data_IF_535236789255
#
_entry.id   IF_535236789255
#
_cell.length_a   1.000
_cell.length_b   1.000
_cell.length_c   1.000
_cell.angle_alpha   90.00
_cell.angle_beta   90.00
_cell.angle_gamma   90.00
#
_symmetry.space_group_name_H-M   'P 1'
#
loop_
_entity.id
_entity.type
_entity.pdbx_description
1 polymer ?
#
# COMPACT_ATOMS: atom_id res chain seq x y z
N UNK A 1 -13.27 21.94 27.62
CA UNK A 1 -13.32 22.26 26.23
C UNK A 1 -12.24 23.60 25.67
N UNK A 2 -12.18 23.11 24.51
CA UNK A 2 -11.10 24.39 23.70
C UNK A 2 -11.37 25.27 23.39
N UNK A 3 -10.94 26.47 23.70
CA UNK A 3 -11.16 27.78 23.36
C UNK A 3 -10.92 28.62 21.93
N UNK A 4 -11.82 28.60 21.01
CA UNK A 4 -11.26 28.61 20.10
C UNK A 4 -11.92 30.35 19.73
N UNK A 5 -11.21 30.96 19.18
CA UNK A 5 -10.97 32.23 18.83
C UNK A 5 -11.25 32.88 17.42
N UNK A 6 -11.86 34.02 16.62
CA UNK A 6 -11.50 34.28 15.81
C UNK A 6 -10.17 34.66 15.52
N UNK A 7 -9.94 34.85 16.35
CA UNK A 7 -8.03 35.70 16.20
C UNK A 7 -7.12 34.37 16.27
N UNK A 8 -7.33 33.56 16.74
CA UNK A 8 -6.92 31.90 16.42
C UNK A 8 -7.15 31.37 15.39
N UNK A 9 -8.03 31.33 14.36
CA UNK A 9 -8.77 31.20 13.02
C UNK A 9 -8.27 31.65 11.90
N UNK A 10 -7.63 33.20 12.24
CA UNK A 10 -6.81 33.82 11.38
C UNK A 10 -5.62 33.90 11.05
N UNK A 11 -5.07 33.65 12.77
CA UNK A 11 -3.35 33.06 12.57
C UNK A 11 -3.40 31.82 12.27
N UNK A 12 -4.14 30.76 12.54
CA UNK A 12 -3.68 29.11 11.90
C UNK A 12 -3.89 29.34 10.34
N UNK A 13 -5.18 29.71 9.66
CA UNK A 13 -5.01 29.80 8.10
C UNK A 13 -4.15 30.27 7.77
N UNK A 14 -3.30 31.64 7.75
CA UNK A 14 -1.98 31.61 7.58
C UNK A 14 -0.91 30.70 7.69
N UNK A 15 -1.21 29.88 8.64
CA UNK A 15 0.02 28.64 8.99
C UNK A 15 -0.24 27.72 7.78
N UNK A 16 -1.44 27.30 8.04
CA UNK A 16 -2.15 26.59 6.81
C UNK A 16 -2.11 26.96 5.45
N UNK A 17 -2.15 27.93 5.21
CA UNK A 17 -1.94 28.57 3.54
C UNK A 17 -0.43 28.92 3.31
N UNK A 18 0.53 29.34 4.13
CA UNK A 18 1.63 28.87 4.29
C UNK A 18 2.14 26.97 3.93
N UNK A 19 1.22 26.32 4.46
CA UNK A 19 1.48 24.95 4.16
C UNK A 19 1.81 24.39 2.80
N UNK A 20 0.04 25.15 2.69
CA UNK A 20 -0.43 24.48 1.19
C UNK A 20 0.55 25.10 -0.05
N UNK A 21 0.98 25.94 0.26
CA UNK A 21 1.99 27.34 -0.27
C UNK A 21 3.40 26.00 -1.07
N UNK A 22 3.76 25.54 0.47
CA UNK A 22 5.36 25.02 0.30
C UNK A 22 5.13 23.47 -0.07
N UNK A 23 3.86 23.04 -0.47
CA UNK A 23 3.40 21.54 -0.74
C UNK A 23 2.74 21.88 -2.08
N UNK A 24 3.14 23.48 -3.21
CA UNK A 24 2.46 23.21 -4.13
C UNK A 24 3.80 23.32 -5.45
N UNK A 25 3.96 21.98 -5.12
CA UNK A 25 4.86 21.55 -6.28
C UNK A 25 4.28 20.49 -7.19
N UNK A 26 5.48 20.14 -8.51
CA UNK A 26 4.55 19.10 -9.22
C UNK A 26 4.06 17.61 -8.81
N UNK A 27 4.58 17.73 -7.46
CA UNK A 27 3.77 15.90 -6.21
C UNK A 27 2.71 16.01 -6.32
N UNK A 28 2.21 17.60 -5.60
CA UNK A 28 0.98 18.06 -5.34
C UNK A 28 -0.10 18.14 -6.48
N UNK A 29 0.34 18.69 -7.64
CA UNK A 29 -0.65 18.45 -8.71
C UNK A 29 -0.63 16.60 -9.24
N UNK A 30 0.03 16.28 -9.58
CA UNK A 30 0.27 14.79 -9.60
C UNK A 30 -1.29 14.42 -8.89
N UNK A 31 -0.81 14.71 -7.80
CA UNK A 31 -1.65 13.77 -6.53
C UNK A 31 -3.10 14.54 -6.52
N UNK A 32 -3.52 15.65 -7.03
CA UNK A 32 -4.41 16.21 -7.05
C UNK A 32 -5.30 15.70 -8.20
N UNK A 33 -4.68 14.88 -9.26
CA UNK A 33 -4.34 14.97 -10.67
C UNK A 33 -4.84 13.32 -10.79
N UNK A 34 -4.53 12.96 -10.44
CA UNK A 34 -4.43 11.47 -10.17
C UNK A 34 -5.45 10.39 -9.11
N UNK A 35 -5.95 11.32 -7.78
CA UNK A 35 -6.98 11.26 -7.22
C UNK A 35 -8.14 10.57 -7.75
N UNK A 36 -8.48 11.53 -8.36
CA UNK A 36 -10.37 11.20 -9.37
C UNK A 36 -9.88 9.72 -9.73
N UNK A 37 -8.80 9.01 -10.52
CA UNK A 37 -8.31 8.21 -11.49
C UNK A 37 -8.56 7.09 -10.35
N UNK A 38 -7.44 7.21 -9.43
CA UNK A 38 -7.37 6.06 -8.53
C UNK A 38 -8.36 5.76 -7.50
N UNK A 39 -9.25 6.65 -7.02
CA UNK A 39 -10.28 6.34 -6.30
C UNK A 39 -11.15 6.41 -6.64
N UNK A 40 -11.34 6.56 -8.12
CA UNK A 40 -12.77 6.45 -9.10
C UNK A 40 -13.78 7.48 -8.65
N UNK A 41 -13.40 8.37 -8.30
CA UNK A 41 -14.29 9.35 -8.22
C UNK A 41 -15.23 9.57 -6.69
N UNK A 42 -15.08 8.67 -5.54
CA UNK A 42 -15.33 8.55 -4.46
C UNK A 42 -15.09 9.61 -3.41
N UNK A 43 -15.59 9.61 -2.61
CA UNK A 43 -15.26 10.27 -1.40
C UNK A 43 -13.58 10.73 -1.25
N UNK A 44 -12.90 9.95 -1.06
CA UNK A 44 -11.48 10.11 -1.05
C UNK A 44 -10.62 10.69 -2.23
N UNK A 45 -11.34 10.81 -3.63
CA UNK A 45 -10.79 11.95 -4.49
C UNK A 45 -11.34 13.26 -4.11
N UNK A 46 -12.36 13.38 -3.50
CA UNK A 46 -12.73 14.39 -3.27
C UNK A 46 -12.28 15.35 -1.97
N UNK A 47 -12.21 15.09 -0.98
CA UNK A 47 -11.78 15.42 0.37
C UNK A 47 -9.64 15.11 0.72
N UNK A 48 -9.85 16.09 -0.28
CA UNK A 48 -8.31 16.35 0.28
C UNK A 48 -8.11 16.55 1.76
N UNK A 49 -7.04 15.96 2.51
CA UNK A 49 -6.61 16.26 3.85
C UNK A 49 -6.67 17.58 4.01
N UNK A 50 -5.69 18.33 3.40
CA UNK A 50 -5.18 19.63 3.97
C UNK A 50 -6.25 20.33 4.10
N UNK A 51 -7.45 20.30 2.92
CA UNK A 51 -8.52 20.88 2.33
C UNK A 51 -8.19 21.72 0.86
N UNK A 52 -9.55 22.23 0.36
CA UNK A 52 -8.98 22.96 -1.30
C UNK A 52 -8.82 24.47 -0.45
N UNK A 53 -8.44 24.93 -1.69
CA UNK A 53 -7.95 26.31 -1.33
C UNK A 53 -8.78 27.59 -1.03
N UNK A 54 -9.84 27.30 -1.44
CA UNK A 54 -11.36 28.83 -1.83
C UNK A 54 -11.62 27.98 -0.26
N UNK A 55 -11.42 27.15 0.51
CA UNK A 55 -12.22 26.40 1.93
C UNK A 55 -10.99 27.33 3.11
N UNK A 56 -10.01 27.15 2.11
CA UNK A 56 -8.73 27.45 3.58
C UNK A 56 -8.49 28.70 3.57
N UNK A 57 -9.44 29.93 2.42
CA UNK A 57 -9.36 31.28 2.46
C UNK A 57 -10.43 31.90 3.11
N UNK A 58 -11.35 31.04 3.27
CA UNK A 58 -12.85 31.64 3.74
C UNK A 58 -13.21 31.21 4.85
N UNK A 59 -12.71 29.69 5.62
CA UNK A 59 -13.55 29.34 6.49
C UNK A 59 -13.47 30.15 7.58
N UNK A 60 -14.43 30.13 8.64
CA UNK A 60 -14.55 30.75 9.79
C UNK A 60 -14.43 29.79 10.87
N UNK A 61 -14.34 30.41 12.73
CA UNK A 61 -14.83 29.94 13.84
C UNK A 61 -15.57 28.81 14.10
N UNK A 62 -17.12 29.75 13.22
CA UNK A 62 -17.99 28.89 13.22
C UNK A 62 -17.75 27.67 12.73
N UNK A 63 -16.93 27.31 11.32
CA UNK A 63 -17.01 25.92 10.68
C UNK A 63 -16.50 24.97 11.58
N UNK A 64 -15.19 25.41 11.98
CA UNK A 64 -13.95 24.49 13.07
C UNK A 64 -14.84 24.47 14.68
N UNK A 65 -15.91 25.39 15.17
CA UNK A 65 -16.23 24.29 16.21
C UNK A 65 -17.11 23.68 15.96
N UNK A 66 -18.15 24.08 14.89
CA UNK A 66 -19.25 22.80 15.07
C UNK A 66 -18.31 21.46 14.52
N UNK A 67 -17.22 21.40 13.71
CA UNK A 67 -16.48 20.42 13.43
C UNK A 67 -15.67 20.00 14.72
N UNK A 68 -15.21 20.80 15.76
CA UNK A 68 -14.54 20.15 16.76
C UNK A 68 -15.89 19.62 17.50
N UNK A 69 -16.84 20.38 17.41
CA UNK A 69 -18.25 20.01 18.94
C UNK A 69 -18.79 18.66 18.45
N UNK A 70 -18.65 18.25 16.88
CA UNK A 70 -19.31 17.34 16.17
C UNK A 70 -18.52 15.78 16.53
N UNK A 71 -17.20 15.85 15.90
CA UNK A 71 -16.29 15.42 16.36
C UNK A 71 -15.43 14.77 17.34
N UNK A 72 -15.04 15.60 18.03
CA UNK A 72 -14.34 15.35 19.42
C UNK A 72 -15.11 15.35 20.56
N UNK A 73 -15.32 14.23 20.49
CA UNK A 73 -16.15 13.64 22.06
C UNK A 73 -15.36 11.83 22.26
N UNK A 74 -16.05 12.06 23.55
CA UNK A 74 -15.32 10.98 24.13
C UNK A 74 -15.73 9.46 23.96
N UNK A 75 -16.91 9.40 23.50
CA UNK A 75 -17.05 8.12 22.70
C UNK A 75 -16.91 7.90 21.08
N UNK A 76 -15.90 9.01 20.80
CA UNK A 76 -15.54 8.50 19.14
C UNK A 76 -13.83 8.82 19.96
N UNK A 77 -13.52 8.49 20.75
CA UNK A 77 -12.15 8.49 21.13
C UNK A 77 -11.50 7.34 21.72
N UNK A 78 -10.15 6.63 21.30
CA UNK A 78 -9.47 5.72 21.90
C UNK A 78 -8.24 6.24 22.88
N UNK A 79 -8.00 5.45 23.91
CA UNK A 79 -7.19 5.78 24.85
C UNK A 79 -6.07 4.80 25.27
N UNK A 80 -4.56 4.88 24.53
CA UNK A 80 -3.82 3.08 24.84
C UNK A 80 -3.10 4.29 25.37
N UNK A 81 -2.54 3.51 26.88
CA UNK A 81 -1.30 3.36 28.28
C UNK A 81 -0.34 2.46 27.97
N UNK A 82 0.45 2.65 27.29
CA UNK A 82 1.76 1.46 27.18
C UNK A 82 2.90 1.68 27.56
N UNK A 83 3.33 0.70 28.77
CA UNK A 83 4.35 1.10 29.38
C UNK A 83 4.72 0.30 31.05
N UNK A 84 5.58 0.62 31.39
CA UNK A 84 5.73 0.04 32.97
C UNK A 84 4.82 1.32 33.76
N UNK A 85 4.03 0.71 34.09
CA UNK A 85 2.79 1.23 34.72
C UNK A 85 1.70 0.39 35.00
N UNK A 86 1.04 1.08 36.61
CA UNK A 86 0.20 0.58 37.25
C UNK A 86 -1.49 0.83 36.84
N UNK A 87 -1.84 -0.48 36.20
CA UNK A 87 -3.24 -0.55 35.51
C UNK A 87 -4.23 -0.13 36.45
N UNK A 88 -4.26 -0.40 37.52
CA UNK A 88 -5.80 -0.09 38.47
C UNK A 88 -5.65 1.27 38.28
N UNK A 89 -4.21 1.78 38.87
CA UNK A 89 -4.67 3.23 38.94
C UNK A 89 -4.62 4.25 37.94
N UNK A 90 -3.77 3.66 36.87
CA UNK A 90 -3.68 4.32 35.59
C UNK A 90 -5.22 4.27 34.94
N UNK A 91 -6.31 3.13 34.89
CA UNK A 91 -7.79 2.81 34.86
C UNK A 91 -8.57 3.69 35.85
N UNK A 92 -8.25 3.92 37.05
CA UNK A 92 -9.24 4.73 37.78
C UNK A 92 -8.62 6.33 37.65
N UNK A 93 -7.48 6.79 37.14
CA UNK A 93 -6.91 7.69 36.34
C UNK A 93 -8.23 8.22 35.18
N UNK A 94 -8.18 7.34 34.51
CA UNK A 94 -8.85 7.43 32.96
C UNK A 94 -10.18 7.56 33.60
N UNK A 95 -10.81 6.60 34.29
CA UNK A 95 -12.39 7.07 34.74
C UNK A 95 -12.53 8.12 35.29
N UNK A 96 -11.88 9.01 36.01
CA UNK A 96 -12.10 10.31 36.73
C UNK A 96 -12.28 11.35 36.37
N UNK A 97 -11.74 11.05 35.02
CA UNK A 97 -11.38 12.24 33.91
C UNK A 97 -12.73 12.06 32.94
N UNK A 98 -12.64 11.06 32.35
CA UNK A 98 -13.88 10.69 31.82
C UNK A 98 -15.14 10.91 31.87
N UNK A 99 -15.14 10.62 32.97
CA UNK A 99 -16.97 9.84 33.84
C UNK A 99 -17.55 11.47 33.49
N UNK A 100 -16.64 12.40 33.70
CA UNK A 100 -17.60 13.90 34.47
C UNK A 100 -17.68 14.45 32.49
N UNK A 101 -17.40 13.98 31.30
CA UNK A 101 -17.81 14.73 30.25
C UNK A 101 -18.74 14.06 29.63
N UNK A 102 -19.58 14.65 29.17
CA UNK A 102 -20.47 14.71 28.58
C UNK A 102 -20.88 13.34 27.46
N UNK A 103 -21.90 12.36 27.67
CA UNK A 103 -21.47 11.04 26.65
C UNK A 103 -22.71 11.48 25.68
N UNK A 104 -22.35 12.24 24.63
CA UNK A 104 -22.92 12.35 23.51
C UNK A 104 -23.32 11.01 22.28
N UNK A 105 -24.32 10.70 21.48
CA UNK A 105 -24.26 9.76 20.50
C UNK A 105 -23.24 10.40 19.72
N UNK A 106 -22.59 8.94 18.58
CA UNK A 106 -21.84 8.92 18.01
C UNK A 106 -22.09 9.93 17.06
N UNK A 107 -22.11 10.68 16.17
CA UNK A 107 -22.82 10.98 14.74
C UNK A 107 -22.91 9.69 13.92
N UNK A 108 -23.64 10.00 13.13
CA UNK A 108 -24.11 8.81 11.87
C UNK A 108 -22.37 9.12 10.60
N UNK A 109 -21.77 8.13 10.64
CA UNK A 109 -20.66 8.32 9.37
C UNK A 109 -21.39 7.66 8.30
N UNK A 110 -21.44 8.96 6.93
CA UNK A 110 -22.39 8.33 5.65
C UNK A 110 -21.03 7.04 4.89
N UNK A 111 -21.64 5.96 5.08
CA UNK A 111 -20.71 4.60 4.81
C UNK A 111 -20.44 5.01 3.00
N UNK A 112 -20.99 5.61 2.73
CA UNK A 112 -21.15 6.13 0.87
C UNK A 112 -19.61 6.89 0.70
N UNK A 113 -18.92 7.42 1.81
CA UNK A 113 -17.77 8.27 1.35
C UNK A 113 -16.57 7.37 1.10
N UNK A 114 -16.87 6.31 2.28
CA UNK A 114 -15.98 5.17 1.97
C UNK A 114 -16.08 4.20 1.25
N UNK A 115 -16.91 3.53 0.39
CA UNK A 115 -17.43 3.45 -1.43
C UNK A 115 -16.17 3.97 -2.08
N UNK A 116 -15.54 3.07 -2.56
CA UNK A 116 -14.77 3.16 -3.82
C UNK A 116 -15.47 2.58 -4.77
N UNK A 117 -16.21 3.04 -5.92
CA UNK A 117 -17.12 2.63 -7.21
C UNK A 117 -16.15 1.25 -7.86
N UNK A 118 -16.90 0.55 -8.55
CA UNK A 118 -16.02 -0.82 -9.51
C UNK A 118 -16.19 0.04 -10.98
N UNK A 119 -14.91 0.08 -11.07
CA UNK A 119 -14.65 0.15 -12.76
C UNK A 119 -14.53 -0.82 -13.77
N UNK A 120 -15.49 -1.49 -14.32
CA UNK A 120 -15.31 -2.28 -15.69
C UNK A 120 -14.09 -2.16 -16.65
N UNK A 121 -13.86 -1.03 -16.81
CA UNK A 121 -12.94 -0.64 -17.82
C UNK A 121 -11.73 0.45 -17.37
N UNK A 122 -10.67 0.34 -17.94
CA UNK A 122 -9.33 1.03 -17.02
C UNK A 122 -9.84 2.49 -17.24
N UNK A 123 -9.59 3.05 -15.88
CA UNK A 123 -9.54 4.36 -16.44
C UNK A 123 -8.10 4.84 -16.46
N UNK A 124 -7.97 6.07 -17.72
CA UNK A 124 -7.18 6.69 -18.16
C UNK A 124 -6.99 8.08 -17.53
N UNK A 125 -4.94 8.06 -16.99
CA UNK A 125 -5.32 9.79 -16.93
C UNK A 125 -3.62 10.19 -17.85
N UNK A 126 -3.44 10.67 -18.18
CA UNK A 126 -2.05 11.49 -18.79
C UNK A 126 -2.05 12.92 -18.15
N UNK A 127 -0.83 12.59 -17.33
CA UNK A 127 -0.39 13.97 -16.58
C UNK A 127 1.01 14.62 -17.05
N UNK A 128 1.02 15.65 -17.42
CA UNK A 128 2.00 16.76 -18.52
C UNK A 128 2.39 17.39 -17.15
N UNK A 129 3.40 18.07 -16.98
CA UNK A 129 3.88 19.12 -16.22
C UNK A 129 4.78 19.21 -16.40
N UNK A 130 5.65 20.36 -16.68
CA UNK A 130 6.85 20.94 -17.40
C UNK A 130 7.98 20.03 -16.10
N UNK A 131 7.63 20.27 -14.78
CA UNK A 131 8.67 20.48 -13.98
C UNK A 131 9.19 18.91 -13.37
N UNK A 132 8.35 17.69 -14.51
CA UNK A 132 8.87 16.33 -14.02
C UNK A 132 9.88 16.29 -14.58
N UNK A 133 10.91 15.42 -13.26
CA UNK A 133 12.08 14.90 -13.92
C UNK A 133 11.87 13.36 -14.67
N UNK A 134 11.70 12.82 -15.41
CA UNK A 134 11.46 11.48 -15.87
C UNK A 134 10.07 11.42 -16.36
N UNK A 135 10.12 10.38 -17.66
CA UNK A 135 8.72 10.15 -17.67
C UNK A 135 8.29 8.96 -17.38
N UNK A 136 7.67 8.60 -16.87
CA UNK A 136 6.53 7.20 -16.38
C UNK A 136 5.76 6.78 -16.79
N UNK A 137 5.46 5.65 -16.41
CA UNK A 137 3.93 5.10 -15.94
C UNK A 137 3.55 4.05 -14.94
N UNK A 138 2.38 4.16 -14.68
CA UNK A 138 1.62 3.69 -13.17
C UNK A 138 0.50 2.67 -13.93
N UNK A 139 0.64 1.44 -13.42
CA UNK A 139 -0.94 0.73 -13.61
C UNK A 139 -1.29 0.53 -11.88
N UNK A 140 -2.65 0.64 -12.01
CA UNK A 140 -2.85 0.33 -10.50
C UNK A 140 -4.31 -0.34 -10.89
N UNK A 141 -4.01 -1.41 -9.35
CA UNK A 141 -5.50 -1.65 -9.30
C UNK A 141 -5.72 -2.10 -8.16
N UNK A 142 -7.18 -2.09 -7.94
CA UNK A 142 -7.99 -1.69 -6.52
C UNK A 142 -8.60 -2.90 -6.21
N UNK A 143 -8.38 -3.19 -5.07
CA UNK A 143 -9.13 -4.32 -4.45
C UNK A 143 -9.79 -4.48 -2.90
N UNK A 144 -11.13 -4.37 -2.52
CA UNK A 144 -11.71 -5.13 -1.45
C UNK A 144 -11.03 -5.64 -1.01
N UNK A 145 -10.57 -5.23 0.47
CA UNK A 145 -9.64 -5.79 1.82
C UNK A 145 -10.41 -5.45 2.91
N UNK A 146 -11.73 -5.85 3.09
CA UNK A 146 -12.37 -5.66 4.30
C UNK A 146 -11.78 -6.12 5.99
N UNK A 147 -11.40 -5.14 6.51
CA UNK A 147 -10.80 -5.11 8.29
C UNK A 147 -11.40 -6.49 8.58
N UNK A 148 -12.84 -6.69 8.55
CA UNK A 148 -13.78 -7.61 9.26
C UNK A 148 -13.88 -9.13 9.35
N UNK A 149 -13.17 -9.62 8.18
CA UNK A 149 -12.83 -10.93 7.39
C UNK A 149 -12.15 -11.79 8.75
N UNK A 150 -12.80 -13.00 8.49
CA UNK A 150 -12.44 -14.30 9.10
C UNK A 150 -10.67 -14.15 9.63
N UNK A 151 -10.74 -14.89 10.80
CA UNK A 151 -8.95 -14.36 11.20
C UNK A 151 -7.96 -15.54 9.99
N UNK A 152 -8.22 -16.78 9.81
CA UNK A 152 -8.00 -17.45 8.85
C UNK A 152 -7.48 -16.58 7.60
N UNK A 153 -8.91 -16.01 6.63
CA UNK A 153 -8.79 -15.61 5.64
C UNK A 153 -7.92 -14.42 5.73
N UNK A 154 -7.89 -13.55 7.06
CA UNK A 154 -6.70 -12.55 7.29
C UNK A 154 -5.60 -13.01 7.51
N UNK A 155 -5.03 -14.23 7.91
CA UNK A 155 -3.73 -14.70 7.91
C UNK A 155 -2.87 -15.10 6.67
N UNK A 156 -3.97 -15.71 5.81
CA UNK A 156 -3.63 -16.10 4.48
C UNK A 156 -3.42 -14.26 3.38
N UNK A 157 -4.29 -13.98 3.72
CA UNK A 157 -4.04 -12.30 2.86
C UNK A 157 -2.51 -11.86 3.40
N UNK A 158 -2.35 -11.58 4.29
CA UNK A 158 -0.63 -11.36 4.81
C UNK A 158 0.27 -11.87 4.80
N UNK A 159 0.11 -13.37 4.69
CA UNK A 159 0.72 -14.41 3.81
C UNK A 159 1.08 -14.29 2.33
N UNK A 160 0.19 -14.16 1.74
CA UNK A 160 0.03 -14.09 0.19
C UNK A 160 0.67 -12.90 0.06
N UNK A 161 0.23 -11.55 0.56
CA UNK A 161 0.86 -10.39 0.30
C UNK A 161 2.28 -10.04 0.58
N UNK A 162 2.94 -10.98 1.36
CA UNK A 162 4.24 -11.05 2.17
C UNK A 162 4.95 -11.63 0.69
N UNK A 163 4.39 -12.88 0.44
CA UNK A 163 5.31 -13.88 -0.97
C UNK A 163 5.15 -12.85 -2.18
N UNK A 164 4.29 -12.02 -2.58
CA UNK A 164 3.61 -11.54 -3.79
C UNK A 164 4.86 -10.32 -3.79
N UNK A 165 5.16 -9.16 -2.52
CA UNK A 165 5.52 -8.33 -2.73
C UNK A 165 7.34 -8.82 -2.95
N UNK A 166 7.70 -9.95 -1.96
CA UNK A 166 8.83 -10.54 -2.03
C UNK A 166 9.62 -10.97 -3.42
N UNK A 167 8.05 -12.00 -4.47
CA UNK A 167 8.62 -12.79 -5.22
C UNK A 167 7.87 -12.16 -6.78
N UNK A 168 7.45 -11.27 -6.44
CA UNK A 168 6.59 -10.41 -8.14
C UNK A 168 7.16 -9.61 -8.54
N UNK A 169 8.15 -8.94 -7.75
CA UNK A 169 9.13 -7.71 -8.71
C UNK A 169 10.43 -8.20 -8.82
N UNK A 170 10.96 -9.96 -9.03
CA UNK A 170 11.64 -10.62 -8.98
C UNK A 170 11.86 -10.87 -10.57
N UNK A 171 10.47 -10.68 -11.26
CA UNK A 171 9.81 -10.87 -12.90
C UNK A 171 10.88 -9.72 -13.66
N UNK A 172 10.97 -8.57 -13.12
CA UNK A 172 11.72 -7.28 -13.73
C UNK A 172 12.89 -7.32 -13.68
N UNK A 173 13.31 -8.06 -12.33
CA UNK A 173 14.55 -8.36 -12.24
C UNK A 173 15.34 -9.57 -13.04
N UNK A 174 14.48 -10.05 -13.48
CA UNK A 174 14.76 -11.20 -14.48
C UNK A 174 15.25 -10.86 -15.56
N UNK A 175 14.44 -9.68 -16.07
CA UNK A 175 14.61 -9.17 -17.79
C UNK A 175 16.28 -8.30 -17.51
N UNK A 176 16.34 -7.40 -16.54
CA UNK A 176 17.31 -7.19 -16.43
C UNK A 176 18.47 -7.76 -16.09
N UNK A 177 18.46 -8.95 -15.68
CA UNK A 177 19.62 -9.94 -16.10
C UNK A 177 20.05 -10.70 -17.42
N UNK A 178 18.97 -10.58 -17.77
CA UNK A 178 18.58 -11.16 -19.38
C UNK A 178 19.24 -9.73 -20.09
N UNK A 179 19.57 -9.09 -19.87
CA UNK A 179 19.81 -7.80 -20.39
C UNK A 179 18.84 -7.24 -21.96
N UNK A 180 17.31 -7.97 -21.32
CA UNK A 180 16.00 -8.05 -22.39
C UNK A 180 15.45 -6.33 -21.51
N UNK A 181 15.71 -6.00 -21.00
CA UNK A 181 14.74 -4.57 -20.23
C UNK A 181 14.40 -3.57 -21.10
N UNK A 182 13.45 -3.17 -21.03
CA UNK A 182 13.04 -1.80 -22.02
C UNK A 182 12.53 -0.29 -20.75
N UNK A 183 13.61 -0.61 -19.69
CA UNK A 183 13.28 0.17 -18.65
C UNK A 183 14.46 0.75 -17.45
N UNK A 184 14.31 1.26 -16.72
CA UNK A 184 15.47 2.13 -15.87
C UNK A 184 15.02 1.54 -14.81
N UNK A 185 14.27 1.74 -14.75
CA UNK A 185 13.25 0.99 -12.96
C UNK A 185 12.03 0.64 -13.35
N UNK A 186 11.66 -0.28 -12.44
CA UNK A 186 9.96 -0.78 -12.48
C UNK A 186 10.25 -1.21 -10.86
N UNK A 187 9.08 -1.39 -10.18
CA UNK A 187 8.75 -1.54 -9.06
C UNK A 187 7.28 -2.09 -9.32
N UNK A 188 7.01 -2.90 -8.00
CA UNK A 188 5.60 -3.73 -8.13
C UNK A 188 5.17 -4.36 -6.71
N UNK A 189 4.04 -3.84 -6.30
CA UNK A 189 3.65 -3.80 -5.03
C UNK A 189 2.48 -3.99 -4.31
N UNK A 190 1.71 -4.65 -3.44
CA UNK A 190 0.68 -4.49 -2.66
C UNK A 190 0.74 -3.99 -1.75
N UNK A 191 -0.19 -2.70 -1.60
CA UNK A 191 -0.32 -2.19 -0.45
C UNK A 191 -1.47 -1.90 0.40
N UNK A 192 -1.80 -1.69 1.18
CA UNK A 192 -3.36 -0.49 1.65
C UNK A 192 -3.23 0.41 1.25
N UNK A 193 -4.48 1.01 0.57
CA UNK A 193 -4.57 2.29 -0.10
C UNK A 193 -5.40 2.78 0.59
N UNK A 194 -6.23 2.42 1.20
CA UNK A 194 -7.19 3.10 2.47
C UNK A 194 -8.03 2.61 3.30
N UNK A 195 -9.16 2.80 4.34
CA UNK A 195 -9.90 1.52 4.78
C UNK A 195 -10.57 0.60 3.85
N UNK A 196 -10.12 -0.30 3.96
CA UNK A 196 -11.11 -1.41 3.32
C UNK A 196 -10.66 -1.54 2.08
N UNK A 197 -9.47 -0.80 1.62
CA UNK A 197 -8.78 -1.09 0.43
C UNK A 197 -7.82 -1.21 0.51
N UNK A 198 -7.31 -2.17 -0.97
CA UNK A 198 -5.83 -2.20 -0.33
C UNK A 198 -5.38 -2.24 -2.13
N UNK A 199 -4.11 -1.94 -2.78
CA UNK A 199 -3.47 -1.35 -3.72
C UNK A 199 -2.93 -2.46 -4.60
N UNK A 200 -2.70 -2.76 -5.67
CA UNK A 200 -1.24 -3.46 -6.90
C UNK A 200 -0.80 -2.36 -7.52
N UNK A 201 0.31 -1.77 -7.16
CA UNK A 201 0.89 -0.77 -8.37
C UNK A 201 2.09 -1.60 -8.73
N UNK A 202 2.04 -0.99 -10.16
CA UNK A 202 2.73 -1.17 -10.86
C UNK A 202 3.63 0.20 -11.64
N UNK A 203 4.78 0.55 -11.32
CA UNK A 203 5.37 2.00 -11.55
C UNK A 203 6.76 1.42 -12.57
N UNK A 204 6.85 2.35 -13.63
CA UNK A 204 7.76 1.67 -14.67
C UNK A 204 7.91 3.10 -15.11
N UNK A 205 9.87 3.40 -15.01
CA UNK A 205 10.29 4.27 -15.77
C UNK A 205 11.30 3.76 -16.53
N UNK A 206 10.58 3.76 -18.27
CA UNK A 206 10.95 3.14 -19.24
C UNK A 206 12.40 4.08 -20.28
N UNK A 207 13.08 3.41 -20.70
CA UNK A 207 13.92 4.11 -21.13
C UNK A 207 14.11 5.13 -22.13
N UNK A 208 14.55 6.27 -22.60
CA UNK A 208 13.85 7.48 -23.20
C UNK A 208 13.63 6.25 -25.22
N UNK A 209 12.47 6.82 -25.27
CA UNK A 209 12.04 6.09 -26.98
C UNK A 209 11.03 4.78 -26.72
N UNK A 210 11.19 4.19 -25.51
CA UNK A 210 11.32 2.76 -25.35
C UNK A 210 9.70 2.56 -24.60
N UNK A 211 8.72 3.51 -24.33
CA UNK A 211 7.48 3.47 -23.53
C UNK A 211 6.79 2.68 -23.79
N UNK A 212 6.09 2.32 -25.03
CA UNK A 212 5.42 1.03 -25.72
C UNK A 212 6.35 -0.31 -25.65
N UNK A 213 7.61 -0.71 -25.68
CA UNK A 213 8.15 -1.76 -25.44
C UNK A 213 8.05 -2.05 -24.23
N UNK A 214 8.33 -1.06 -23.22
CA UNK A 214 8.44 -1.32 -21.44
C UNK A 214 6.69 -1.54 -21.09
N UNK A 215 5.58 -0.66 -21.59
CA UNK A 215 4.21 -0.96 -21.29
C UNK A 215 3.99 -2.67 -21.69
N UNK A 216 5.08 -3.36 -22.60
CA UNK A 216 4.25 -4.54 -23.21
C UNK A 216 5.14 -5.58 -22.31
N UNK A 217 6.31 -5.26 -21.48
CA UNK A 217 6.98 -6.38 -20.53
C UNK A 217 6.03 -6.07 -19.56
N UNK A 218 5.87 -4.90 -18.97
CA UNK A 218 4.87 -4.90 -17.81
C UNK A 218 3.51 -5.68 -17.64
N UNK A 219 3.11 -5.76 -19.04
CA UNK A 219 1.75 -6.19 -19.01
C UNK A 219 2.15 -7.59 -19.20
N UNK A 220 3.11 -7.60 -20.36
CA UNK A 220 3.70 -9.54 -20.15
C UNK A 220 3.76 -10.54 -18.80
N UNK A 221 4.61 -9.48 -17.85
CA UNK A 221 5.16 -9.92 -16.71
C UNK A 221 3.46 -10.04 -15.54
N UNK A 222 2.75 -9.31 -15.98
CA UNK A 222 1.33 -9.44 -15.26
C UNK A 222 0.51 -10.54 -15.69
N UNK A 223 1.02 -10.51 -17.11
CA UNK A 223 0.19 -11.89 -17.66
C UNK A 223 0.80 -13.16 -17.44
N UNK A 224 2.05 -13.00 -16.92
CA UNK A 224 3.10 -14.06 -16.46
C UNK A 224 2.53 -14.93 -14.84
N UNK A 225 2.22 -13.78 -14.34
CA UNK A 225 1.92 -14.37 -12.50
C UNK A 225 0.37 -14.11 -12.52
N UNK A 226 -0.29 -13.91 -13.49
CA UNK A 226 -1.92 -14.56 -13.65
C UNK A 226 -1.83 -15.90 -14.59
N UNK A 227 -1.50 -16.30 -15.22
CA UNK A 227 -1.65 -17.36 -15.98
C UNK A 227 -0.34 -18.51 -15.49
N UNK A 228 0.37 -18.19 -15.29
CA UNK A 228 1.50 -19.18 -14.17
C UNK A 228 1.69 -18.94 -13.34
N UNK A 229 1.95 -17.63 -12.44
CA UNK A 229 2.07 -17.84 -11.20
C UNK A 229 3.61 -17.99 -10.94
N UNK A 230 3.76 -18.68 -9.65
CA UNK A 230 4.66 -18.47 -9.21
C UNK A 230 5.30 -20.34 -9.15
N UNK A 231 6.49 -20.12 -9.20
CA UNK A 231 6.68 -21.70 -9.50
C UNK A 231 7.17 -22.70 -7.64
N UNK A 232 7.19 -23.83 -8.05
CA UNK A 232 7.26 -24.34 -6.85
C UNK A 232 8.36 -23.96 -6.21
N UNK A 233 9.25 -24.46 -6.76
CA UNK A 233 10.94 -23.76 -6.21
C UNK A 233 11.25 -22.41 -5.79
N UNK A 234 10.19 -21.44 -6.24
CA UNK A 234 10.33 -20.03 -5.85
C UNK A 234 9.38 -20.26 -4.18
N UNK A 235 8.03 -20.34 -4.23
CA UNK A 235 7.01 -20.85 -3.50
C UNK A 235 8.10 -21.30 -1.74
N UNK A 236 8.80 -22.71 -2.25
CA UNK A 236 8.99 -23.03 -0.96
C UNK A 236 10.16 -22.73 -0.73
N UNK A 237 11.20 -21.97 -1.53
CA UNK A 237 12.27 -21.14 -1.03
C UNK A 237 11.91 -19.84 -0.31
N UNK A 238 10.51 -19.03 -0.31
CA UNK A 238 9.87 -17.85 0.30
C UNK A 238 9.38 -18.60 1.51
N UNK A 239 9.02 -19.99 1.46
CA UNK A 239 8.31 -20.24 2.64
C UNK A 239 9.02 -20.52 3.35
N UNK A 240 9.89 -20.94 3.39
CA UNK A 240 11.60 -21.34 4.21
C UNK A 240 11.89 -19.54 5.11
N UNK A 241 12.14 -18.86 3.84
CA UNK A 241 12.49 -17.85 4.35
C UNK A 241 11.66 -16.98 5.51
N UNK A 242 10.23 -17.31 4.99
CA UNK A 242 9.61 -16.78 6.53
C UNK A 242 9.28 -17.43 7.33
N UNK A 243 9.11 -19.24 7.27
CA UNK A 243 9.53 -19.88 8.44
C UNK A 243 10.28 -19.55 9.67
N UNK A 244 11.40 -19.45 8.96
CA UNK A 244 13.03 -19.29 9.51
C UNK A 244 12.96 -17.90 10.56
N UNK A 245 12.14 -16.51 9.64
CA UNK A 245 12.24 -15.22 9.91
C UNK A 245 10.77 -15.25 11.24
N UNK A 246 10.38 -15.95 10.95
CA UNK A 246 8.89 -15.93 11.97
C UNK A 246 9.50 -17.21 13.37
N UNK A 247 9.70 -17.94 13.12
CA UNK A 247 11.01 -18.78 14.43
C UNK A 247 11.72 -17.51 14.81
N UNK A 248 12.88 -17.08 14.36
CA UNK A 248 13.45 -16.01 15.27
C UNK A 248 12.88 -15.05 15.97
N UNK A 249 11.66 -14.95 15.56
CA UNK A 249 10.72 -14.10 16.41
C UNK A 249 10.43 -14.38 17.46
N UNK A 250 9.77 -15.37 17.03
CA UNK A 250 9.16 -16.48 18.62
C UNK A 250 10.48 -16.67 19.85
N UNK A 251 11.88 -17.22 19.08
CA UNK A 251 12.88 -17.05 19.87
C UNK A 251 13.61 -16.09 20.55
N UNK A 252 13.15 -14.30 20.06
CA UNK A 252 13.82 -13.38 20.59
C UNK A 252 13.43 -13.01 21.65
N UNK A 253 14.28 -12.78 22.51
CA UNK A 253 13.82 -12.15 23.99
C UNK A 253 13.03 -10.97 23.96
N UNK A 254 11.89 -10.33 24.48
CA UNK A 254 11.37 -9.17 24.48
C UNK A 254 10.40 -8.79 23.40
N UNK A 255 9.36 -9.53 23.04
CA UNK A 255 8.26 -9.95 22.10
C UNK A 255 7.14 -8.69 22.35
N UNK A 256 7.71 -7.58 22.76
CA UNK A 256 6.51 -6.32 22.97
C UNK A 256 7.05 -5.28 23.21
N UNK A 257 7.47 -4.84 21.92
CA UNK A 257 7.07 -3.11 22.19
C UNK A 257 6.22 -2.00 22.45
N UNK A 258 6.13 -1.29 22.77
CA UNK A 258 5.05 -0.21 22.71
C UNK A 258 4.49 0.10 21.39
N UNK A 259 5.48 0.15 20.44
CA UNK A 259 4.29 0.17 18.93
C UNK A 259 3.56 -1.12 18.59
N UNK A 260 4.13 -2.48 18.92
CA UNK A 260 3.06 -2.90 18.16
C UNK A 260 2.25 -3.57 19.26
N UNK A 261 2.18 -3.54 20.20
CA UNK A 261 1.10 -2.96 21.16
C UNK A 261 -0.05 -2.24 21.13
N UNK A 262 0.26 -0.95 20.50
CA UNK A 262 -0.43 0.21 20.04
C UNK A 262 -1.14 -0.37 18.51
N UNK A 263 -0.54 -1.07 17.96
CA UNK A 263 -0.85 -1.24 16.82
C UNK A 263 -1.46 -2.47 16.62
N UNK A 264 -1.74 -3.47 17.44
CA UNK A 264 -2.90 -4.39 17.97
C UNK A 264 -3.93 -3.51 18.95
N UNK A 265 -4.08 -2.86 19.30
CA UNK A 265 -4.90 -2.16 20.30
C UNK A 265 -5.63 -1.23 19.22
N UNK A 266 -4.71 -0.10 18.09
CA UNK A 266 -5.52 0.37 17.45
C UNK A 266 -6.45 -0.62 16.28
N UNK A 267 -5.99 -1.97 15.69
CA UNK A 267 -6.70 -2.48 14.80
C UNK A 267 -8.05 -2.79 15.35
N UNK A 268 -7.67 -3.07 16.69
CA UNK A 268 -9.43 -3.76 17.48
C UNK A 268 -10.30 -2.41 17.77
N UNK A 269 -9.89 -1.43 17.93
CA UNK A 269 -10.46 -0.19 17.79
C UNK A 269 -10.85 0.11 16.91
N UNK A 270 -10.12 0.08 15.33
CA UNK A 270 -10.78 0.61 14.11
C UNK A 270 -11.65 -0.57 13.34
N UNK A 271 -11.47 -2.25 13.33
CA UNK A 271 -12.07 -2.94 12.89
C UNK A 271 -12.73 -4.27 13.81
N UNK A 272 -12.07 -3.89 14.83
CA UNK A 272 -12.81 -4.71 15.70
C UNK A 272 -12.22 -6.14 16.26
N UNK A 273 -11.19 -6.18 15.66
CA UNK A 273 -10.23 -7.54 15.04
C UNK A 273 -9.81 -7.63 16.72
N UNK A 274 -10.06 -9.06 17.33
CA UNK A 274 -9.42 -9.39 18.70
C UNK A 274 -7.99 -9.35 19.21
N UNK A 275 -7.59 -8.63 20.22
CA UNK A 275 -6.38 -8.34 20.91
C UNK A 275 -5.48 -9.84 21.02
N UNK A 276 -4.65 -10.17 20.34
CA UNK A 276 -3.66 -11.38 21.27
C UNK A 276 -2.44 -11.00 21.17
N UNK A 277 -2.06 -11.55 22.13
CA UNK A 277 -0.37 -11.31 22.64
C UNK A 277 0.38 -11.79 20.78
N UNK A 278 1.35 -11.38 20.88
CA UNK A 278 2.35 -10.86 19.42
C UNK A 278 2.66 -12.56 18.92
N UNK A 279 3.23 -13.39 20.30
CA UNK A 279 3.58 -14.72 20.41
C UNK A 279 2.08 -15.76 19.50
N UNK A 280 0.87 -15.49 20.43
CA UNK A 280 -0.12 -16.26 19.64
C UNK A 280 0.01 -15.67 18.27
N UNK A 281 -0.10 -14.59 17.40
CA UNK A 281 -0.26 -14.43 16.25
C UNK A 281 0.35 -14.94 15.43
N UNK A 282 1.90 -15.10 15.96
CA UNK A 282 3.01 -15.66 14.89
C UNK A 282 3.16 -17.16 15.32
N UNK A 283 2.90 -17.57 16.55
CA UNK A 283 2.51 -18.76 16.34
C UNK A 283 1.31 -19.50 14.97
N UNK A 284 0.66 -18.78 15.62
CA UNK A 284 -0.74 -18.97 14.10
C UNK A 284 -0.70 -18.55 12.71
N UNK A 285 0.40 -17.66 12.48
CA UNK A 285 0.42 -17.39 11.04
C UNK A 285 1.71 -18.39 10.78
N UNK A 286 2.48 -19.06 11.56
CA UNK A 286 3.34 -20.44 11.13
C UNK A 286 2.56 -21.66 10.66
N UNK A 287 1.57 -21.82 11.95
CA UNK A 287 0.70 -23.15 11.30
C UNK A 287 0.20 -22.70 10.35
N UNK A 288 -0.48 -21.77 9.87
CA UNK A 288 -1.22 -21.08 8.67
C UNK A 288 -0.50 -21.82 7.09
N UNK A 289 0.92 -20.91 7.49
CA UNK A 289 1.85 -21.14 6.72
C UNK A 289 2.74 -22.37 6.10
N UNK A 290 2.97 -23.23 6.96
CA UNK A 290 3.01 -25.06 6.91
C UNK A 290 2.19 -25.29 6.17
N UNK A 291 0.84 -25.36 6.33
CA UNK A 291 -0.54 -25.80 5.65
C UNK A 291 -0.14 -25.62 4.23
N UNK A 292 0.27 -24.13 3.45
CA UNK A 292 0.16 -23.28 2.51
C UNK A 292 0.40 -24.39 1.66
N UNK A 293 0.35 -24.14 0.32
CA UNK A 293 0.82 -24.57 -1.02
C UNK A 293 1.25 -24.16 -1.96
N UNK A 294 1.75 -23.90 -3.14
CA UNK A 294 1.58 -22.74 -4.04
C UNK A 294 0.16 -23.08 -4.90
N UNK A 295 -0.10 -23.85 -5.10
CA UNK A 295 -1.53 -23.72 -5.65
C UNK A 295 -2.16 -22.65 -5.06
N UNK A 296 -2.28 -22.61 -3.79
CA UNK A 296 -3.04 -21.45 -3.21
C UNK A 296 -2.96 -19.92 -3.36
N UNK A 297 -1.26 -19.55 -3.48
CA UNK A 297 -0.79 -18.58 -3.70
C UNK A 297 -1.09 -18.22 -5.02
N UNK A 298 -1.26 -19.37 -6.26
CA UNK A 298 -1.53 -19.25 -7.78
C UNK A 298 -2.98 -19.28 -8.12
N UNK A 299 -3.34 -19.86 -7.55
CA UNK A 299 -5.35 -19.41 -7.25
C UNK A 299 -5.85 -17.83 -6.82
N UNK A 300 -5.12 -17.48 -5.74
CA UNK A 300 -5.43 -16.16 -5.35
C UNK A 300 -4.64 -15.21 -6.26
N UNK A 301 -3.54 -15.09 -6.64
CA UNK A 301 -3.03 -14.42 -7.55
C UNK A 301 -4.26 -14.55 -9.34
N UNK A 302 -4.57 -15.70 -9.56
CA UNK A 302 -5.50 -15.70 -10.26
C UNK A 302 -6.61 -14.71 -10.28
N UNK A 303 -7.00 -14.77 -9.07
CA UNK A 303 -8.45 -14.08 -8.74
C UNK A 303 -7.97 -12.33 -8.76
N UNK A 304 -6.88 -12.00 -8.50
CA UNK A 304 -6.85 -10.64 -7.98
C UNK A 304 -6.64 -9.81 -9.33
N UNK A 305 -5.38 -10.76 -10.42
CA UNK A 305 -5.15 -10.15 -11.62
C UNK A 305 -5.96 -10.27 -12.96
N UNK A 306 -7.30 -9.76 -12.51
CA UNK A 306 -8.68 -9.85 -13.53
C UNK A 306 -8.08 -8.43 -14.16
N UNK A 307 -9.02 -7.91 -14.55
CA UNK A 307 -8.93 -6.40 -15.55
C UNK A 307 -9.63 -5.54 -15.22
N UNK A 308 -10.15 -5.37 -13.94
CA UNK A 308 -11.13 -4.35 -13.22
C UNK A 308 -10.38 -3.66 -12.12
N UNK A 309 -11.40 -2.71 -11.84
CA UNK A 309 -10.45 -1.39 -11.42
C UNK A 309 -9.18 -1.15 -11.72
N UNK A 310 -9.30 -1.30 -13.04
CA UNK A 310 -7.59 -0.98 -13.18
C UNK A 310 -8.07 0.64 -13.64
N UNK A 311 -6.64 1.70 -12.63
CA UNK A 311 -6.39 2.50 -13.63
C UNK A 311 -4.93 2.56 -14.41
N UNK A 312 -4.73 3.39 -15.23
CA UNK A 312 -3.54 4.02 -16.17
C UNK A 312 -2.94 5.32 -16.19
N UNK A 313 -1.41 5.20 -15.57
CA UNK A 313 -1.56 6.95 -15.67
C UNK A 313 -0.18 7.17 -15.86
N UNK A 314 0.14 8.10 -16.99
CA UNK A 314 1.18 8.56 -17.59
C UNK A 314 1.97 9.81 -17.09
N UNK A 315 2.95 10.07 -17.14
CA UNK A 315 3.77 10.66 -16.37
C UNK A 315 4.81 11.63 -17.32
N UNK A 316 5.03 12.99 -17.49
CA UNK A 316 6.29 13.17 -18.09
C UNK A 316 6.04 14.46 -18.71
N UNK A 317 6.94 15.48 -18.95
CA UNK A 317 7.38 16.65 -19.17
C UNK A 317 6.24 17.47 -20.15
N UNK A 318 6.93 16.40 -21.38
CA UNK A 318 5.54 16.65 -22.43
C UNK A 318 5.30 15.69 -22.93
N UNK A 319 4.61 15.53 -24.36
CA UNK A 319 3.74 14.41 -24.98
C UNK A 319 4.59 14.15 -25.35
N UNK A 320 5.69 14.13 -26.06
CA UNK A 320 6.72 13.37 -26.94
C UNK A 320 7.45 12.64 -25.78
N UNK A 321 7.35 12.86 -24.82
CA UNK A 321 8.69 12.12 -23.69
C UNK A 321 7.20 10.90 -23.60
N UNK A 322 6.00 10.77 -23.51
CA UNK A 322 5.12 9.67 -23.23
C UNK A 322 4.22 10.09 -23.87
N UNK A 323 4.15 8.98 -25.18
CA UNK A 323 3.01 8.80 -25.76
C UNK A 323 1.75 7.86 -26.16
N UNK A 324 1.98 7.04 -25.07
CA UNK A 324 1.33 5.86 -24.68
C UNK A 324 -0.29 6.81 -24.53
N UNK A 325 -0.57 6.35 -25.37
CA UNK A 325 -2.26 6.46 -25.34
C UNK A 325 -3.39 5.55 -24.69
N UNK A 326 -4.86 6.12 -24.69
CA UNK A 326 -5.43 5.05 -23.82
C UNK A 326 -5.53 4.09 -24.96
N UNK A 327 -6.12 4.23 -26.11
CA UNK A 327 -6.74 2.92 -27.30
C UNK A 327 -5.32 2.09 -27.19
N UNK A 328 -3.71 2.79 -27.49
CA UNK A 328 -2.75 2.47 -27.01
C UNK A 328 -2.52 1.25 -25.93
N UNK A 329 -3.15 1.70 -24.75
CA UNK A 329 -2.80 0.83 -23.62
C UNK A 329 -3.92 -0.14 -23.75
N UNK A 330 -5.13 0.29 -24.13
CA UNK A 330 -6.23 -0.95 -23.91
C UNK A 330 -5.97 -1.94 -24.78
N UNK A 331 -5.49 -2.12 -25.89
CA UNK A 331 -4.68 -2.55 -26.90
C UNK A 331 -3.52 -3.41 -26.45
N UNK A 332 -2.90 -2.88 -25.91
CA UNK A 332 -1.83 -3.18 -24.95
C UNK A 332 -2.18 -4.15 -24.29
N UNK A 333 -3.19 -4.21 -23.27
CA UNK A 333 -4.17 -4.69 -22.33
C UNK A 333 -4.67 -6.06 -23.03
N UNK A 334 -5.32 -5.65 -23.82
CA UNK A 334 -6.34 -7.02 -24.66
C UNK A 334 -5.36 -7.44 -25.06
N UNK A 335 -4.00 -7.35 -25.77
CA UNK A 335 -3.73 -8.75 -26.30
C UNK A 335 -2.28 -9.00 -25.59
N UNK A 336 -2.40 -8.46 -24.10
CA UNK A 336 -1.07 -9.07 -23.22
C UNK A 336 -1.31 -10.88 -23.27
N UNK A 337 -0.18 -11.13 -23.07
CA UNK A 337 0.12 -12.90 -23.23
C UNK A 337 1.44 -13.10 -22.20
N UNK A 338 1.60 -13.93 -21.91
CA UNK A 338 2.55 -14.62 -20.64
C UNK A 338 3.31 -14.73 -21.38
N UNK A 339 5.28 -14.76 -21.36
CA UNK A 339 6.27 -14.92 -21.71
C UNK A 339 6.83 -16.04 -20.86
N UNK A 340 6.56 -17.10 -21.88
CA UNK A 340 7.41 -18.27 -21.41
C UNK A 340 9.02 -18.49 -20.78
N UNK A 341 9.69 -17.52 -21.73
CA UNK A 341 11.00 -16.72 -21.24
C UNK A 341 10.91 -16.26 -19.71
N UNK A 342 9.97 -15.87 -18.93
CA UNK A 342 10.18 -15.31 -17.38
C UNK A 342 9.74 -16.16 -16.98
N UNK A 343 9.02 -17.04 -17.30
CA UNK A 343 9.32 -18.34 -16.19
C UNK A 343 9.69 -19.72 -16.00
N UNK A 344 10.99 -19.57 -17.18
CA UNK A 344 12.33 -20.06 -17.23
C UNK A 344 13.58 -19.79 -16.05
N UNK A 345 13.65 -17.98 -16.26
CA UNK A 345 14.55 -17.93 -15.49
C UNK A 345 14.46 -17.52 -14.17
N UNK A 346 13.53 -18.52 -13.52
CA UNK A 346 12.64 -18.47 -12.19
C UNK A 346 14.04 -19.84 -11.75
N UNK A 347 14.68 -20.55 -12.80
CA UNK A 347 15.54 -21.84 -12.93
C UNK A 347 16.88 -21.55 -12.48
N UNK A 348 16.96 -20.42 -11.97
CA UNK A 348 18.29 -20.42 -11.64
C UNK A 348 18.91 -20.90 -10.89
N UNK A 349 20.07 -21.77 -10.86
CA UNK A 349 20.37 -22.52 -9.62
C UNK A 349 21.09 -21.72 -8.77
N UNK A 350 20.80 -22.07 -7.74
CA UNK A 350 21.61 -21.47 -6.77
C UNK A 350 23.14 -21.54 -6.77
N UNK A 351 23.67 -20.54 -6.94
CA UNK A 351 24.81 -20.31 -6.79
C UNK A 351 25.99 -20.64 -5.49
N UNK A 352 26.08 -22.42 -5.84
CA UNK A 352 26.62 -22.99 -4.24
C UNK A 352 27.78 -22.67 -3.63
N UNK A 353 28.41 -22.52 -4.63
CA UNK A 353 30.05 -21.78 -5.00
C UNK A 353 30.06 -20.08 -5.17
N UNK A 354 30.15 -19.16 -4.30
CA UNK A 354 30.72 -17.50 -4.61
C UNK A 354 32.01 -17.67 -5.48
N UNK A 355 32.97 -18.42 -4.92
CA UNK A 355 34.07 -18.77 -6.03
C UNK A 355 34.57 -19.85 -6.87
N UNK A 356 34.55 -19.79 -7.55
CA UNK A 356 34.70 -21.72 -8.51
C UNK A 356 36.35 -21.86 -8.78
N UNK A 357 37.39 -21.23 -8.40
CA UNK A 357 38.57 -21.84 -8.12
C UNK A 357 39.21 -22.21 -6.58
N UNK A 358 40.22 -22.88 -6.55
CA UNK A 358 40.47 -23.38 -5.25
C UNK A 358 41.33 -21.98 -4.96
N UNK A 359 41.37 -21.68 -3.69
CA UNK A 359 42.14 -20.64 -3.43
C UNK A 359 43.10 -21.26 -2.42
N UNK A 360 44.84 -21.55 -3.24
CA UNK A 360 45.52 -21.88 -3.02
C UNK A 360 46.41 -20.73 -2.10
N UNK A 361 46.78 -21.32 -0.58
CA UNK A 361 46.89 -20.24 0.31
C UNK A 361 47.87 -19.83 0.40
N UNK A 362 48.17 -18.38 0.25
CA UNK A 362 49.69 -17.51 -0.28
C UNK A 362 50.45 -18.08 1.12
N UNK A 363 52.00 -18.00 0.89
CA UNK A 363 52.99 -18.26 1.61
C UNK A 363 53.31 -17.15 2.61
N UNK A 364 52.98 -16.73 3.41
CA UNK A 364 53.30 -15.73 4.50
C UNK A 364 55.11 -15.91 4.30
N UNK A 365 55.92 -14.82 4.16
CA UNK A 365 57.46 -14.56 3.84
C UNK A 365 57.34 -13.80 4.67
#
# INVERSE_FOLDING_TARGET
GIIITPQDVGRERGIILEEWRHRAGVNRRLTDAIAPVVYNQSGYATHNVIGSIDFLQSFQQKQVKAFYDKWYRPNLQFIAVIGDVDLDKTEAKIQSIFKTLPNKLAPAVDAQVRNIPVNDKPLYLRFIDPENKSASFGLYQRYETPGNIQEEARIRQFIFTKFFNTLAPKRFAMLKNADKEKFIAADLSLSPLVRDYSQMAWDMVPYQGEAQAALQQLLAVRANLRDKGFTEAEFNAEKEAMYNGMKDVLEAKGLGTPDNALMLFRQNYLYGIPVKDFRSQISRNLETLVELEVSDINAWLKSLLDDKNLAFVTYSKSKEEMNITEDEFNTALKNASSNDDLAQAANVKPITNLIDYNLVPGKIT
#
